data_IF_507615104035
#
_entry.id   IF_507615104035
#
_cell.length_a   1.000
_cell.length_b   1.000
_cell.length_c   1.000
_cell.angle_alpha   90.00
_cell.angle_beta   90.00
_cell.angle_gamma   90.00
#
_symmetry.space_group_name_H-M   'P 1'
#
loop_
_entity.id
_entity.type
_entity.pdbx_description
1 polymer ?
#
# COMPACT_ATOMS: atom_id res chain seq x y z
N UNK A 1 -20.14 -41.07 -32.10
CA UNK A 1 -19.49 -41.24 -30.74
C UNK A 1 -19.20 -39.94 -30.02
N UNK A 2 -19.80 -40.23 -29.10
CA UNK A 2 -19.79 -39.21 -27.79
C UNK A 2 -18.06 -38.34 -27.63
N UNK A 3 -17.54 -37.55 -27.34
CA UNK A 3 -16.23 -37.37 -27.16
C UNK A 3 -15.89 -37.73 -25.36
N UNK A 4 -15.48 -38.69 -25.23
CA UNK A 4 -15.32 -39.34 -23.43
C UNK A 4 -14.92 -37.64 -22.91
N UNK A 5 -15.70 -37.17 -22.41
CA UNK A 5 -14.52 -36.09 -21.24
C UNK A 5 -13.65 -36.87 -20.41
N UNK A 6 -12.69 -35.95 -20.67
CA UNK A 6 -11.55 -36.74 -19.88
C UNK A 6 -11.90 -35.37 -18.54
N UNK A 7 -11.93 -36.47 -17.47
CA UNK A 7 -12.46 -35.52 -16.19
C UNK A 7 -10.95 -34.96 -15.52
N UNK A 8 -10.03 -35.96 -15.75
CA UNK A 8 -8.25 -35.10 -15.65
C UNK A 8 -8.35 -33.92 -16.20
N UNK A 9 -8.28 -33.72 -17.49
CA UNK A 9 -8.17 -32.59 -18.19
C UNK A 9 -9.05 -31.60 -17.96
N UNK A 10 -9.96 -31.95 -17.37
CA UNK A 10 -11.03 -30.60 -16.80
C UNK A 10 -10.83 -30.40 -15.68
N UNK A 11 -10.34 -31.06 -14.70
CA UNK A 11 -10.36 -30.10 -13.19
C UNK A 11 -8.80 -29.93 -13.40
N UNK A 12 -7.67 -30.33 -14.41
CA UNK A 12 -6.68 -29.45 -14.54
C UNK A 12 -6.90 -27.93 -15.38
N UNK A 13 -7.52 -27.82 -15.99
CA UNK A 13 -8.05 -26.36 -16.63
C UNK A 13 -9.01 -25.57 -15.92
N UNK A 14 -9.08 -26.27 -14.59
CA UNK A 14 -10.00 -25.18 -13.84
C UNK A 14 -9.35 -24.11 -12.73
N UNK A 15 -9.66 -23.12 -13.14
CA UNK A 15 -8.83 -21.66 -12.32
C UNK A 15 -8.68 -21.91 -10.88
N UNK A 16 -9.85 -22.38 -10.31
CA UNK A 16 -10.27 -22.61 -8.91
C UNK A 16 -8.94 -24.09 -8.34
N UNK A 17 -8.36 -23.63 -7.45
CA UNK A 17 -7.54 -24.96 -6.93
C UNK A 17 -8.53 -25.59 -6.50
N UNK A 18 -8.60 -26.93 -6.81
CA UNK A 18 -9.00 -28.14 -6.27
C UNK A 18 -7.95 -29.07 -5.30
N UNK A 19 -8.73 -29.26 -4.00
CA UNK A 19 -7.61 -30.57 -3.47
C UNK A 19 -8.91 -31.79 -2.67
N UNK A 20 -8.68 -32.87 -3.45
CA UNK A 20 -9.69 -34.08 -2.78
C UNK A 20 -8.69 -34.72 -1.67
N UNK A 21 -9.52 -35.19 -0.62
CA UNK A 21 -8.77 -36.16 -0.16
C UNK A 21 -9.30 -37.44 0.40
N UNK A 22 -9.53 -38.66 0.45
CA UNK A 22 -9.77 -39.89 0.57
C UNK A 22 -10.70 -39.63 2.33
N UNK A 23 -10.99 -40.97 2.76
CA UNK A 23 -11.91 -41.56 4.24
C UNK A 23 -10.60 -41.18 5.13
N UNK A 24 -9.45 -41.21 4.71
CA UNK A 24 -8.59 -40.97 6.07
C UNK A 24 -7.38 -39.80 5.77
N UNK A 25 -8.25 -39.06 4.88
CA UNK A 25 -7.60 -37.56 5.17
C UNK A 25 -6.38 -37.58 4.35
N UNK A 26 -5.92 -38.28 3.53
CA UNK A 26 -5.07 -38.52 2.37
C UNK A 26 -4.88 -37.68 1.35
N UNK A 27 -4.44 -37.19 0.85
CA UNK A 27 -4.33 -35.91 -0.36
C UNK A 27 -4.39 -37.10 -1.64
N UNK A 28 -5.89 -37.25 -2.90
CA UNK A 28 -5.62 -38.46 -3.63
C UNK A 28 -6.19 -37.36 -4.84
N UNK A 29 -6.33 -35.87 -4.94
CA UNK A 29 -6.48 -34.98 -5.89
C UNK A 29 -5.69 -33.21 -5.48
N UNK A 30 -4.66 -32.95 -6.50
CA UNK A 30 -4.49 -31.47 -6.33
C UNK A 30 -3.90 -31.25 -8.00
N UNK A 31 -5.19 -29.93 -8.36
CA UNK A 31 -4.41 -29.66 -9.42
C UNK A 31 -3.57 -28.56 -9.81
N UNK A 32 -3.36 -28.27 -11.53
CA UNK A 32 -2.30 -27.16 -11.10
C UNK A 32 -2.64 -25.56 -10.86
N UNK A 33 -3.84 -25.20 -10.26
CA UNK A 33 -4.26 -23.88 -9.58
C UNK A 33 -3.99 -24.48 -8.20
N UNK A 34 -4.19 -25.55 -7.57
CA UNK A 34 -3.75 -25.47 -5.99
C UNK A 34 -2.53 -25.60 -5.53
N UNK A 35 -1.57 -25.87 -7.19
CA UNK A 35 -0.16 -25.82 -7.23
C UNK A 35 0.27 -24.46 -7.25
N UNK A 36 -0.03 -23.60 -7.74
CA UNK A 36 0.18 -22.36 -8.15
C UNK A 36 -0.21 -21.89 -6.61
N UNK A 37 -1.54 -21.48 -6.49
CA UNK A 37 -2.21 -21.15 -4.88
C UNK A 37 -1.38 -21.62 -3.69
N UNK A 38 -1.29 -22.65 -3.75
CA UNK A 38 -0.74 -23.24 -1.85
C UNK A 38 0.72 -23.29 -2.23
N UNK A 39 1.77 -22.80 -3.41
CA UNK A 39 2.73 -23.51 -3.40
C UNK A 39 3.78 -24.57 -3.36
N UNK A 40 2.74 -25.71 -3.40
CA UNK A 40 3.23 -26.69 -3.27
C UNK A 40 2.75 -27.87 -4.43
N UNK A 41 3.77 -29.11 -5.08
CA UNK A 41 3.71 -29.52 -5.80
C UNK A 41 2.92 -30.73 -5.66
N UNK A 42 2.37 -30.97 -6.87
CA UNK A 42 1.23 -32.83 -6.44
C UNK A 42 2.01 -33.29 -6.52
N UNK A 43 3.19 -33.59 -7.09
CA UNK A 43 3.74 -34.94 -6.47
C UNK A 43 4.81 -35.28 -5.05
N UNK A 44 4.33 -33.99 -4.42
CA UNK A 44 5.20 -34.08 -3.58
C UNK A 44 3.78 -34.39 -2.53
N UNK A 45 2.72 -33.89 -2.78
CA UNK A 45 1.47 -33.34 -1.62
C UNK A 45 0.59 -34.68 -2.21
N UNK A 46 0.46 -35.09 -3.29
CA UNK A 46 -0.71 -36.57 -3.32
C UNK A 46 0.03 -37.43 -2.48
N UNK A 47 -1.24 -37.86 -1.62
CA UNK A 47 -0.77 -39.81 -1.05
C UNK A 47 0.16 -39.12 0.48
N UNK A 48 0.15 -38.19 0.81
CA UNK A 48 0.53 -37.35 2.49
C UNK A 48 -0.99 -37.03 2.85
N UNK A 49 -0.63 -37.57 4.00
CA UNK A 49 -1.88 -37.14 5.30
C UNK A 49 -2.31 -35.58 5.32
N UNK A 50 -3.29 -34.86 5.25
CA UNK A 50 -3.28 -33.51 5.09
C UNK A 50 -2.63 -32.78 6.02
N UNK A 51 -2.66 -33.42 7.61
CA UNK A 51 -2.00 -32.43 8.34
C UNK A 51 -0.63 -32.34 8.26
N UNK A 52 0.24 -33.24 7.18
CA UNK A 52 1.61 -32.58 7.16
C UNK A 52 1.68 -31.68 6.18
N UNK A 53 0.26 -31.23 5.21
CA UNK A 53 0.54 -30.52 4.26
C UNK A 53 0.35 -29.17 4.64
N UNK A 54 -1.19 -28.88 5.86
CA UNK A 54 -1.35 -27.90 6.36
C UNK A 54 -1.42 -28.10 7.79
N UNK A 55 -1.49 -27.08 8.60
CA UNK A 55 -1.89 -26.89 10.26
C UNK A 55 -3.31 -27.54 10.82
N UNK A 56 -3.24 -28.36 11.50
CA UNK A 56 -4.50 -29.16 11.83
C UNK A 56 -5.54 -27.60 12.20
N UNK A 57 -5.50 -26.72 12.45
CA UNK A 57 -6.59 -25.58 12.74
C UNK A 57 -6.79 -24.75 11.72
N UNK A 58 -6.32 -25.50 10.22
CA UNK A 58 -6.47 -24.45 9.10
C UNK A 58 -7.55 -24.56 8.71
N UNK A 59 -9.09 -23.94 8.74
CA UNK A 59 -10.03 -24.01 7.66
C UNK A 59 -10.59 -25.16 6.87
N UNK A 60 -9.55 -25.33 6.31
CA UNK A 60 -9.58 -26.43 5.46
C UNK A 60 -9.45 -27.60 5.48
N UNK A 61 -8.91 -28.00 6.69
CA UNK A 61 -8.26 -29.56 7.46
C UNK A 61 -9.69 -29.63 7.73
N UNK A 62 -10.26 -28.51 8.65
CA UNK A 62 -11.39 -28.69 9.28
C UNK A 62 -12.69 -29.15 8.86
N UNK A 63 -12.90 -28.18 7.82
CA UNK A 63 -13.74 -28.44 6.64
C UNK A 63 -14.08 -29.91 5.92
N UNK A 64 -13.25 -30.21 5.13
CA UNK A 64 -12.97 -31.18 5.29
C UNK A 64 -13.15 -32.68 5.86
N UNK A 65 -12.73 -32.45 7.53
CA UNK A 65 -12.70 -32.95 7.97
C UNK A 65 -14.27 -33.85 8.68
N UNK A 66 -15.09 -32.43 8.64
CA UNK A 66 -16.17 -32.18 9.21
C UNK A 66 -17.41 -32.90 7.69
N UNK A 67 -17.01 -32.90 6.29
CA UNK A 67 -17.95 -33.28 5.30
C UNK A 67 -17.11 -34.68 5.04
N UNK A 68 -16.56 -35.01 5.52
CA UNK A 68 -16.06 -36.58 5.73
C UNK A 68 -17.15 -37.35 6.41
N UNK A 69 -17.19 -36.86 7.73
CA UNK A 69 -18.13 -36.79 9.00
C UNK A 69 -19.35 -36.88 8.60
N UNK A 70 -19.60 -35.97 8.02
CA UNK A 70 -21.29 -35.45 8.25
C UNK A 70 -22.38 -35.78 7.10
N UNK A 71 -21.32 -35.69 5.28
CA UNK A 71 -21.74 -36.31 4.18
C UNK A 71 -22.52 -35.02 3.92
N UNK A 72 -21.77 -33.64 4.66
CA UNK A 72 -22.91 -32.11 4.10
C UNK A 72 -21.62 -31.45 3.76
N UNK A 73 -21.86 -31.13 2.49
CA UNK A 73 -21.02 -29.74 2.12
C UNK A 73 -21.17 -28.55 2.69
N UNK A 74 -19.97 -27.55 2.90
CA UNK A 74 -19.52 -26.83 3.97
C UNK A 74 -19.00 -25.27 2.67
N UNK A 75 -19.24 -24.28 3.61
CA UNK A 75 -18.66 -23.00 2.98
C UNK A 75 -18.02 -22.19 3.75
N UNK A 76 -17.05 -21.54 3.67
CA UNK A 76 -16.53 -20.22 4.83
C UNK A 76 -15.62 -19.18 2.97
N UNK A 77 -16.01 -18.44 3.14
CA UNK A 77 -16.27 -17.25 2.06
C UNK A 77 -15.37 -16.27 2.59
N UNK A 78 -14.23 -16.67 3.53
CA UNK A 78 -13.64 -15.54 4.44
C UNK A 78 -12.25 -16.34 4.66
N UNK A 79 -11.61 -16.85 4.79
CA UNK A 79 -10.67 -17.71 5.11
C UNK A 79 -9.41 -17.83 4.67
N UNK A 80 -8.08 -17.66 5.55
CA UNK A 80 -6.83 -17.85 5.16
C UNK A 80 -5.71 -18.29 5.35
N UNK A 81 -5.34 -18.80 4.39
CA UNK A 81 -4.24 -20.03 3.93
C UNK A 81 -3.25 -19.76 3.88
N UNK A 82 -1.65 -20.51 4.67
CA UNK A 82 -0.60 -20.17 4.68
C UNK A 82 -0.16 -20.80 3.14
N UNK A 83 0.28 -20.16 2.04
CA UNK A 83 0.75 -20.90 1.20
C UNK A 83 2.42 -21.75 1.78
N UNK A 84 2.40 -22.39 1.14
CA UNK A 84 4.11 -23.09 1.04
C UNK A 84 5.20 -22.24 1.10
N UNK A 85 5.47 -21.09 1.03
CA UNK A 85 6.61 -19.86 1.10
C UNK A 85 6.13 -19.22 2.02
N UNK A 86 4.92 -19.41 3.01
CA UNK A 86 4.64 -18.58 4.30
C UNK A 86 4.05 -17.06 4.28
N UNK A 87 3.32 -17.50 2.89
CA UNK A 87 2.42 -16.23 2.54
C UNK A 87 0.83 -16.47 3.11
N UNK A 88 0.35 -15.63 3.66
CA UNK A 88 -1.28 -15.72 3.70
C UNK A 88 -1.77 -15.36 2.84
N UNK A 89 -2.85 -16.14 2.15
CA UNK A 89 -3.89 -16.08 1.11
C UNK A 89 -5.24 -15.85 1.48
N UNK A 90 -5.62 -15.07 1.41
CA UNK A 90 -7.49 -14.60 1.28
C UNK A 90 -8.14 -15.39 0.58
N UNK A 91 -8.68 -17.03 0.86
CA UNK A 91 -9.57 -17.58 -0.22
C UNK A 91 -10.74 -17.80 0.55
N UNK A 92 -12.16 -18.35 -0.28
CA UNK A 92 -13.09 -18.75 -0.55
C UNK A 92 -12.73 -20.42 -0.48
N UNK A 93 -13.28 -20.88 0.38
CA UNK A 93 -13.14 -22.81 0.64
C UNK A 93 -14.41 -23.13 0.62
N UNK A 94 -14.99 -24.04 -0.43
CA UNK A 94 -16.39 -24.99 -0.54
C UNK A 94 -15.91 -26.94 -0.50
N UNK A 95 -16.07 -27.26 0.29
CA UNK A 95 -16.30 -28.32 0.34
C UNK A 95 -17.58 -29.21 -0.07
N UNK A 96 -17.23 -30.62 -0.42
CA UNK A 96 -18.43 -30.89 -0.73
C UNK A 96 -18.28 -32.68 -1.08
N UNK A 97 -18.62 -33.95 -0.35
CA UNK A 97 -18.04 -35.33 -0.45
C UNK A 97 -18.31 -35.46 -2.27
N UNK A 98 -17.61 -36.60 -2.59
CA UNK A 98 -17.36 -36.88 -3.55
C UNK A 98 -18.10 -38.60 -4.16
N UNK A 99 -17.98 -39.35 -2.91
CA UNK A 99 -18.45 -40.38 -3.30
C UNK A 99 -19.56 -40.77 -2.29
N UNK A 100 -20.76 -41.59 -2.38
CA UNK A 100 -21.30 -42.13 -1.20
C UNK A 100 -21.74 -43.64 -1.65
N UNK A 101 -21.25 -44.45 -0.89
CA UNK A 101 -21.75 -45.83 -1.08
C UNK A 101 -22.17 -46.47 -0.03
N UNK A 102 -23.29 -46.45 0.35
CA UNK A 102 -24.13 -47.14 1.10
C UNK A 102 -24.02 -46.62 2.52
N UNK A 103 -24.11 -45.04 2.05
CA UNK A 103 -24.37 -44.41 3.22
C UNK A 103 -23.31 -43.68 4.05
N UNK A 104 -22.08 -44.50 3.71
CA UNK A 104 -20.75 -43.80 4.06
C UNK A 104 -19.84 -42.56 3.16
N UNK A 105 -19.22 -41.67 3.82
CA UNK A 105 -18.35 -40.66 2.53
C UNK A 105 -17.23 -41.20 2.24
N UNK A 106 -16.63 -41.76 1.14
CA UNK A 106 -15.60 -42.50 1.01
C UNK A 106 -14.73 -41.22 0.17
N UNK A 107 -14.54 -39.82 0.04
CA UNK A 107 -13.91 -38.87 -0.50
C UNK A 107 -14.64 -38.09 -0.01
N UNK A 108 -14.02 -36.44 -0.36
CA UNK A 108 -14.29 -35.61 -0.13
C UNK A 108 -13.42 -34.15 -1.04
N UNK A 109 -14.10 -33.27 -1.69
CA UNK A 109 -13.19 -32.02 -2.28
C UNK A 109 -13.37 -30.77 -2.06
N UNK A 110 -12.09 -30.24 -1.67
CA UNK A 110 -12.15 -28.65 -1.55
C UNK A 110 -12.46 -28.18 -2.63
N UNK A 111 -13.06 -27.10 -3.15
CA UNK A 111 -12.50 -26.27 -4.00
C UNK A 111 -11.75 -24.87 -3.45
N UNK A 112 -11.42 -23.92 -3.87
CA UNK A 112 -10.45 -23.34 -2.97
C UNK A 112 -10.22 -21.75 -4.20
N UNK A 113 -10.81 -21.19 -4.12
CA UNK A 113 -10.85 -19.53 -4.98
C UNK A 113 -10.35 -18.69 -3.90
N UNK A 114 -9.17 -17.98 -4.87
CA UNK A 114 -8.41 -16.93 -4.26
C UNK A 114 -8.87 -15.58 -4.23
N UNK A 115 -9.53 -15.06 -3.02
CA UNK A 115 -10.28 -13.85 -2.63
C UNK A 115 -9.21 -12.44 -2.88
N UNK A 116 -7.66 -12.57 -3.04
CA UNK A 116 -6.52 -11.64 -2.78
C UNK A 116 -6.84 -10.77 -3.34
N UNK A 117 -7.42 -10.71 -4.91
CA UNK A 117 -7.73 -9.71 -5.71
C UNK A 117 -9.24 -8.61 -5.62
N UNK A 118 -10.35 -9.54 -4.79
CA UNK A 118 -11.26 -8.71 -4.66
C UNK A 118 -10.99 -8.28 -2.77
N UNK A 119 -10.58 -8.88 -1.89
CA UNK A 119 -10.10 -8.49 -0.52
C UNK A 119 -8.90 -6.88 -1.16
N UNK A 120 -8.15 -6.56 -2.27
CA UNK A 120 -7.61 -5.73 -2.38
C UNK A 120 -8.73 -4.70 -2.83
N UNK A 121 -9.33 -4.78 -4.15
CA UNK A 121 -10.09 -3.76 -4.54
C UNK A 121 -11.31 -3.15 -3.73
N UNK A 122 -12.29 -3.84 -2.67
CA UNK A 122 -12.65 -3.73 -1.64
C UNK A 122 -11.89 -2.49 -0.29
N UNK A 123 -11.14 -2.96 -0.41
CA UNK A 123 -10.09 -2.30 0.56
C UNK A 123 -9.43 -0.87 0.06
N UNK A 124 -9.73 -0.85 -1.42
CA UNK A 124 -9.50 0.51 -1.96
C UNK A 124 -10.06 1.09 -1.72
N UNK A 125 -11.75 1.06 -2.73
CA UNK A 125 -13.08 0.99 -2.32
C UNK A 125 -13.53 1.73 -1.06
N UNK A 126 -12.69 1.33 0.17
CA UNK A 126 -13.17 1.72 1.39
C UNK A 126 -12.46 3.01 2.05
N UNK A 127 -11.42 2.92 1.24
CA UNK A 127 -10.25 3.53 1.37
C UNK A 127 -10.81 5.01 0.67
N UNK A 128 -10.86 4.81 -0.82
CA UNK A 128 -11.85 6.08 -1.16
C UNK A 128 -13.22 6.27 -0.71
N UNK A 129 -14.13 5.77 -0.36
CA UNK A 129 -14.94 6.17 1.07
C UNK A 129 -15.07 6.88 1.80
N UNK A 130 -13.74 6.35 2.93
CA UNK A 130 -13.59 7.33 3.78
C UNK A 130 -12.39 8.67 3.93
N UNK A 131 -11.80 8.64 2.57
CA UNK A 131 -11.16 9.57 2.01
C UNK A 131 -12.48 10.79 1.52
N UNK A 132 -13.37 10.13 0.73
CA UNK A 132 -14.51 10.70 0.06
C UNK A 132 -15.48 12.05 1.13
N UNK A 133 -15.39 10.40 1.92
CA UNK A 133 -16.79 11.56 3.17
C UNK A 133 -16.31 12.84 4.21
N UNK A 134 -14.33 12.19 4.26
CA UNK A 134 -13.75 13.09 4.90
C UNK A 134 -13.55 14.60 4.41
N UNK A 135 -13.46 14.30 3.07
CA UNK A 135 -13.37 15.59 2.18
C UNK A 135 -14.33 16.26 2.21
N UNK A 136 -15.56 15.83 1.80
CA UNK A 136 -16.93 16.89 1.87
C UNK A 136 -16.90 17.37 3.10
N UNK A 137 -16.74 16.75 4.53
CA UNK A 137 -16.86 17.78 5.63
C UNK A 137 -16.08 19.05 5.40
N UNK A 138 -14.37 18.32 5.01
CA UNK A 138 -13.15 19.37 4.84
C UNK A 138 -13.83 20.69 4.09
N UNK A 139 -14.41 20.45 2.89
CA UNK A 139 -14.34 21.17 1.95
C UNK A 139 -15.75 22.55 2.73
N UNK A 140 -16.75 21.83 3.44
CA UNK A 140 -17.90 22.88 4.30
C UNK A 140 -17.39 23.39 5.48
N UNK A 141 -16.29 22.58 6.02
CA UNK A 141 -15.60 23.54 7.35
C UNK A 141 -14.77 23.93 7.08
N UNK A 142 -13.62 23.83 6.32
CA UNK A 142 -12.30 24.94 5.62
C UNK A 142 -12.70 26.54 5.57
N UNK A 143 -14.10 26.57 4.89
CA UNK A 143 -14.00 28.31 4.69
C UNK A 143 -14.30 28.91 6.04
N UNK A 144 -14.94 27.90 6.75
CA UNK A 144 -15.27 28.35 8.47
C UNK A 144 -14.52 28.59 9.34
N UNK A 145 -13.34 27.54 8.95
CA UNK A 145 -12.06 27.37 9.93
C UNK A 145 -11.40 28.67 9.61
N UNK A 146 -10.84 28.66 7.83
CA UNK A 146 -10.19 29.97 7.75
C UNK A 146 -10.12 31.25 7.95
N UNK A 147 -11.60 31.53 8.08
CA UNK A 147 -12.45 32.70 8.50
C UNK A 147 -11.73 33.44 9.88
N UNK A 148 -12.11 32.55 10.92
CA UNK A 148 -11.62 32.84 12.30
C UNK A 148 -9.91 33.22 12.71
N UNK A 149 -9.33 31.61 11.30
CA UNK A 149 -7.58 32.17 11.77
C UNK A 149 -7.25 33.18 10.67
N UNK A 150 -7.57 33.09 9.64
CA UNK A 150 -7.27 34.89 9.16
C UNK A 150 -7.53 35.68 10.15
N UNK A 151 -8.51 35.61 11.03
CA UNK A 151 -8.90 36.93 11.94
C UNK A 151 -7.92 37.01 13.23
N UNK A 152 -7.63 35.52 14.03
CA UNK A 152 -6.74 35.53 14.82
C UNK A 152 -5.52 36.06 14.17
N UNK A 153 -4.81 35.59 12.96
CA UNK A 153 -4.12 36.14 12.41
C UNK A 153 -3.53 37.59 12.22
N UNK A 154 -4.35 38.08 11.75
CA UNK A 154 -4.47 39.60 11.20
C UNK A 154 -4.22 40.14 13.09
N UNK A 155 -4.98 39.93 14.07
CA UNK A 155 -4.72 40.21 15.38
C UNK A 155 -3.58 40.19 15.94
N UNK A 156 -2.84 38.74 15.90
CA UNK A 156 -1.67 38.97 16.49
C UNK A 156 -0.86 39.85 14.96
N UNK A 157 -1.02 40.02 14.53
CA UNK A 157 -0.02 40.46 13.23
C UNK A 157 0.00 42.30 13.97
N UNK A 158 -1.32 42.94 14.22
CA UNK A 158 -1.37 44.00 14.44
C UNK A 158 -0.69 44.06 15.79
N UNK A 159 -1.38 43.47 16.79
CA UNK A 159 -0.34 43.22 18.22
C UNK A 159 1.40 43.38 18.07
N UNK A 160 2.14 42.59 17.36
CA UNK A 160 3.28 42.81 16.87
C UNK A 160 3.89 43.82 16.36
N UNK A 161 3.08 44.71 15.91
CA UNK A 161 3.18 46.02 14.96
C UNK A 161 3.35 46.77 15.99
N UNK A 162 2.44 47.16 17.38
CA UNK A 162 2.14 47.68 18.29
C UNK A 162 2.78 47.86 19.62
N UNK A 163 3.36 46.35 19.41
CA UNK A 163 4.14 46.35 21.00
C UNK A 163 5.22 46.58 20.77
N UNK A 164 6.16 47.17 19.69
CA UNK A 164 7.62 47.59 19.71
C UNK A 164 8.22 45.96 19.64
N UNK A 165 9.70 46.44 20.60
CA UNK A 165 10.50 45.05 20.13
C UNK A 165 10.71 44.81 21.76
N UNK A 166 9.66 44.26 21.96
CA UNK A 166 9.74 43.37 23.22
C UNK A 166 9.54 41.81 23.09
N UNK A 167 10.83 41.56 23.24
CA UNK A 167 11.38 40.27 22.64
C UNK A 167 10.27 39.15 23.26
N UNK A 168 9.78 39.37 25.14
CA UNK A 168 8.46 37.97 25.13
C UNK A 168 7.56 38.02 24.47
N UNK A 169 7.30 38.93 24.33
CA UNK A 169 5.92 39.01 23.17
C UNK A 169 6.52 38.52 21.86
N UNK A 170 7.21 39.03 21.07
CA UNK A 170 8.03 38.66 20.20
C UNK A 170 7.60 37.11 19.40
N UNK A 171 7.84 36.22 20.87
CA UNK A 171 8.46 35.14 21.03
C UNK A 171 6.75 34.32 21.16
N UNK A 172 6.01 34.75 21.96
CA UNK A 172 4.67 34.24 21.91
C UNK A 172 3.65 34.55 20.97
N UNK A 173 3.55 35.78 19.80
CA UNK A 173 3.27 36.42 18.52
C UNK A 173 3.92 35.08 17.68
N UNK A 174 5.20 35.26 17.45
CA UNK A 174 5.64 34.08 16.31
C UNK A 174 4.75 32.25 16.73
N UNK A 175 4.58 31.78 18.24
CA UNK A 175 4.18 31.03 18.51
C UNK A 175 2.84 30.94 17.65
N UNK A 176 1.92 31.86 18.02
CA UNK A 176 0.24 32.15 17.27
C UNK A 176 0.67 31.95 16.00
N UNK A 177 1.22 32.58 15.39
CA UNK A 177 1.95 32.62 14.11
C UNK A 177 1.62 31.47 13.31
N UNK A 178 2.83 30.37 13.64
CA UNK A 178 2.99 29.24 13.62
C UNK A 178 1.98 28.46 13.73
N UNK A 179 0.85 28.67 14.47
CA UNK A 179 0.25 27.30 14.72
C UNK A 179 -0.88 27.84 13.87
N UNK A 180 -1.61 29.09 13.37
CA UNK A 180 -2.41 29.57 12.49
C UNK A 180 -2.01 28.52 11.48
N UNK A 181 -0.99 28.68 10.79
CA UNK A 181 -0.16 28.23 9.67
C UNK A 181 -0.34 26.52 9.91
N UNK A 182 0.06 26.22 10.86
CA UNK A 182 0.17 24.70 10.82
C UNK A 182 -1.58 24.56 10.62
N UNK A 183 -2.60 25.01 11.11
CA UNK A 183 -3.84 24.62 11.32
C UNK A 183 -4.45 24.66 9.34
N UNK A 184 -3.96 25.55 9.28
CA UNK A 184 -4.14 26.04 7.65
C UNK A 184 -3.71 24.58 6.92
N UNK A 185 -2.44 24.61 6.92
CA UNK A 185 -2.02 23.35 6.07
C UNK A 185 -2.48 22.33 6.03
N UNK A 186 -3.23 21.66 7.67
CA UNK A 186 -4.15 21.06 7.94
C UNK A 186 -5.68 20.77 7.21
N UNK A 187 -5.88 22.20 6.67
CA UNK A 187 -7.38 22.15 6.24
C UNK A 187 -7.08 22.28 4.75
N UNK A 188 -5.62 22.52 4.20
CA UNK A 188 -5.45 22.33 2.84
C UNK A 188 -5.36 21.04 2.57
N UNK A 189 -4.30 20.22 3.08
CA UNK A 189 -4.16 19.10 3.40
C UNK A 189 -5.42 17.68 3.27
N UNK A 190 -6.57 18.35 3.84
CA UNK A 190 -7.40 17.74 3.98
C UNK A 190 -8.73 17.90 2.61
N UNK A 191 -8.76 19.05 2.05
CA UNK A 191 -9.26 19.95 0.66
C UNK A 191 -8.31 19.05 -0.51
N UNK A 192 -6.91 18.74 0.01
CA UNK A 192 -6.53 17.87 -1.35
C UNK A 192 -6.49 17.26 -1.53
N UNK A 193 -6.92 15.80 -0.57
CA UNK A 193 -7.59 14.79 -0.30
C UNK A 193 -8.82 14.69 -0.98
N UNK A 194 -9.85 15.49 -0.83
CA UNK A 194 -10.98 15.60 -1.31
C UNK A 194 -11.44 15.82 -2.66
N UNK A 195 -10.43 16.80 -3.31
CA UNK A 195 -10.89 16.98 -4.44
C UNK A 195 -10.57 16.05 -5.48
N UNK A 196 -11.68 15.87 -6.56
CA UNK A 196 -10.89 15.33 -7.81
C UNK A 196 -9.78 15.73 -8.20
N UNK A 197 -8.97 15.30 -8.64
CA UNK A 197 -7.56 15.62 -9.18
C UNK A 197 -7.72 15.46 -10.63
N UNK A 198 -7.74 16.98 -11.08
CA UNK A 198 -7.42 16.75 -12.84
C UNK A 198 -5.64 17.62 -12.54
N UNK A 199 -5.35 16.20 -13.20
CA UNK A 199 -4.11 15.68 -13.67
C UNK A 199 -3.39 16.75 -14.75
N UNK A 200 -2.59 17.44 -14.92
CA UNK A 200 -2.14 18.04 -16.28
C UNK A 200 -0.58 17.20 -16.45
N UNK A 201 -0.43 16.07 -16.91
CA UNK A 201 0.35 15.43 -17.00
C UNK A 201 1.25 16.11 -18.21
N UNK A 202 2.45 16.54 -17.82
CA UNK A 202 3.96 16.76 -19.26
C UNK A 202 4.86 16.05 -19.26
N UNK A 203 5.90 16.17 -20.03
CA UNK A 203 6.94 15.69 -19.90
C UNK A 203 7.87 16.47 -19.31
N UNK A 204 8.55 15.55 -17.97
CA UNK A 204 9.15 16.43 -17.01
C UNK A 204 10.23 15.60 -16.54
N UNK A 205 11.39 16.31 -16.07
CA UNK A 205 12.83 16.23 -16.06
C UNK A 205 12.80 16.12 -14.22
N UNK A 206 13.07 14.74 -14.08
CA UNK A 206 12.59 14.83 -12.27
C UNK A 206 13.96 15.23 -11.42
N UNK A 207 14.74 14.99 -12.57
CA UNK A 207 16.48 15.47 -11.40
C UNK A 207 16.18 17.11 -11.38
N UNK A 208 15.56 17.58 -12.29
CA UNK A 208 15.21 19.41 -11.79
C UNK A 208 14.11 19.54 -10.78
N UNK A 209 13.45 18.60 -10.89
CA UNK A 209 12.10 18.71 -9.84
C UNK A 209 13.05 18.47 -8.67
N UNK A 210 13.90 17.38 -8.65
CA UNK A 210 14.55 17.52 -7.09
C UNK A 210 15.45 17.74 -6.61
N UNK A 211 16.15 18.50 -7.52
CA UNK A 211 16.88 19.91 -7.27
C UNK A 211 16.39 20.78 -6.42
N UNK A 212 15.09 21.17 -7.32
CA UNK A 212 14.16 22.17 -6.11
C UNK A 212 13.52 21.86 -5.08
N UNK A 213 13.18 20.43 -5.06
CA UNK A 213 12.93 19.98 -3.41
C UNK A 213 13.99 19.66 -2.35
N UNK A 214 15.42 19.32 -2.81
CA UNK A 214 16.63 19.82 -2.19
C UNK A 214 16.42 20.82 -1.20
N UNK A 215 16.73 22.01 -2.53
CA UNK A 215 16.79 23.55 -1.99
C UNK A 215 16.02 24.07 -1.29
N UNK A 216 14.40 23.19 -1.26
CA UNK A 216 13.64 23.86 -0.29
C UNK A 216 13.47 23.29 0.93
N UNK A 217 14.53 21.99 0.97
CA UNK A 217 14.82 21.54 1.96
C UNK A 217 16.18 21.91 2.73
N UNK A 218 16.83 22.47 2.35
CA UNK A 218 18.17 22.93 3.25
C UNK A 218 18.25 23.45 4.36
N UNK A 219 17.44 24.56 4.62
CA UNK A 219 17.48 25.17 6.07
C UNK A 219 16.80 23.72 6.85
N UNK A 220 16.32 22.96 6.72
CA UNK A 220 15.39 21.88 7.35
C UNK A 220 16.44 20.96 7.83
N UNK A 221 17.18 20.65 6.43
CA UNK A 221 18.23 19.67 6.83
C UNK A 221 19.60 19.86 7.52
N UNK A 222 20.12 21.09 7.19
CA UNK A 222 21.14 21.84 8.16
C UNK A 222 20.31 21.93 9.74
N UNK A 223 19.37 22.50 10.23
CA UNK A 223 18.86 22.06 11.37
C UNK A 223 18.82 20.78 12.00
N UNK A 224 18.33 20.14 11.06
CA UNK A 224 18.61 18.72 11.77
C UNK A 224 19.54 17.73 11.56
N UNK A 225 21.04 18.25 11.21
CA UNK A 225 22.35 17.67 10.79
C UNK A 225 22.28 16.92 9.85
N UNK A 226 21.20 17.10 8.70
CA UNK A 226 21.20 15.96 8.07
C UNK A 226 22.44 16.35 6.67
N UNK A 227 22.78 15.29 6.18
CA UNK A 227 23.46 15.47 4.36
C UNK A 227 22.53 15.34 3.98
N UNK A 228 22.05 15.81 2.22
CA UNK A 228 21.51 15.65 0.82
C UNK A 228 22.19 15.07 0.35
N UNK A 229 22.41 13.78 -0.10
CA UNK A 229 23.02 13.50 -0.95
C UNK A 229 22.37 12.47 -2.13
N UNK A 230 22.91 13.05 -3.13
CA UNK A 230 22.64 12.82 -4.68
C UNK A 230 22.82 11.77 -5.60
N UNK A 231 21.95 10.63 -6.09
CA UNK A 231 22.33 9.61 -6.71
C UNK A 231 21.72 9.44 -7.79
N UNK A 232 21.67 10.67 -9.28
CA UNK A 232 20.85 10.37 -10.35
C UNK A 232 21.43 9.79 -11.31
N UNK A 233 20.63 8.80 -11.67
CA UNK A 233 21.14 8.56 -13.20
C UNK A 233 20.78 9.11 -14.18
N UNK A 234 21.97 9.94 -15.32
CA UNK A 234 21.98 10.90 -15.77
C UNK A 234 20.94 10.44 -17.14
N UNK A 235 20.90 9.57 -17.48
CA UNK A 235 20.48 8.73 -19.21
C UNK A 235 18.77 8.37 -18.63
N UNK A 236 18.60 8.91 -17.32
CA UNK A 236 16.79 8.05 -17.14
C UNK A 236 16.13 9.72 -18.10
N UNK A 237 15.19 9.14 -18.88
CA UNK A 237 14.40 9.65 -19.96
C UNK A 237 13.15 10.40 -19.10
N UNK A 238 12.88 11.81 -19.31
CA UNK A 238 11.67 12.74 -18.74
C UNK A 238 10.70 11.69 -18.27
N UNK A 239 9.48 11.72 -17.23
CA UNK A 239 8.48 11.31 -16.51
C UNK A 239 6.98 11.85 -17.26
N UNK A 240 6.50 11.22 -17.22
CA UNK A 240 4.96 11.85 -17.67
C UNK A 240 3.99 12.39 -16.30
N UNK A 241 4.19 13.45 -15.65
CA UNK A 241 3.55 14.26 -14.88
C UNK A 241 3.10 15.29 -14.70
N UNK A 242 2.25 15.69 -13.32
CA UNK A 242 1.75 16.97 -12.92
C UNK A 242 3.07 17.42 -12.49
N UNK A 243 3.91 18.80 -12.57
CA UNK A 243 4.70 18.91 -11.79
C UNK A 243 4.49 19.64 -10.21
N UNK A 244 3.62 19.74 -10.10
CA UNK A 244 3.23 20.29 -9.02
C UNK A 244 2.38 19.53 -7.80
N UNK A 245 2.10 18.29 -8.69
CA UNK A 245 1.61 16.95 -7.80
C UNK A 245 3.18 16.34 -7.12
N UNK A 246 4.05 16.32 -8.26
CA UNK A 246 5.28 15.54 -8.42
C UNK A 246 5.83 15.91 -6.91
N UNK A 247 6.10 17.63 -7.12
CA UNK A 247 6.95 18.47 -6.04
C UNK A 247 6.27 18.03 -4.86
N UNK A 248 4.77 18.30 -4.70
CA UNK A 248 3.90 18.36 -3.54
C UNK A 248 4.43 17.02 -3.13
N UNK A 249 4.56 15.55 -3.87
CA UNK A 249 5.06 14.10 -3.08
C UNK A 249 6.27 14.03 -2.90
N UNK A 250 7.25 14.50 -3.06
CA UNK A 250 9.12 14.39 -2.83
C UNK A 250 9.21 15.24 -1.41
N UNK A 251 8.23 16.55 -1.75
CA UNK A 251 8.72 17.29 -1.00
C UNK A 251 8.15 16.81 0.45
N UNK A 252 6.88 16.45 0.73
CA UNK A 252 6.28 15.50 1.85
C UNK A 252 7.20 14.12 2.03
N UNK A 253 7.78 13.71 1.33
CA UNK A 253 8.61 12.30 1.52
C UNK A 253 10.26 12.88 2.10
N UNK A 254 10.41 13.70 1.98
CA UNK A 254 11.78 14.54 1.86
C UNK A 254 11.86 14.84 3.43
N UNK A 255 10.42 15.90 4.23
CA UNK A 255 9.98 16.17 5.25
C UNK A 255 10.29 15.16 6.40
N UNK A 256 9.47 14.10 5.58
CA UNK A 256 9.25 12.91 6.44
C UNK A 256 10.38 12.31 6.69
N UNK A 257 11.19 11.95 6.08
CA UNK A 257 12.48 11.51 6.18
C UNK A 257 13.74 12.20 6.93
N UNK A 258 13.65 13.61 6.89
CA UNK A 258 14.45 14.74 8.07
C UNK A 258 13.66 14.49 9.17
N UNK A 259 12.22 14.54 9.66
CA UNK A 259 11.46 14.56 10.58
C UNK A 259 11.76 13.24 11.45
N UNK A 260 12.86 11.96 10.88
CA UNK A 260 12.75 10.73 11.34
C UNK A 260 14.38 10.70 11.43
N UNK A 261 15.29 11.59 11.37
CA UNK A 261 16.36 11.64 11.34
C UNK A 261 16.76 12.82 12.38
N UNK A 262 16.29 12.77 13.86
CA UNK A 262 16.11 13.78 14.58
C UNK A 262 17.98 13.84 15.35
N UNK A 263 18.53 12.85 15.04
CA UNK A 263 20.21 13.14 15.53
C UNK A 263 21.55 13.20 14.34
N UNK A 264 20.70 13.73 13.15
CA UNK A 264 21.52 13.70 12.34
C UNK A 264 21.83 12.43 10.98
N UNK A 265 22.02 12.22 9.71
CA UNK A 265 22.41 11.42 9.10
C UNK A 265 22.63 11.69 7.68
N UNK A 266 22.28 10.85 7.21
CA UNK A 266 22.24 10.91 5.17
C UNK A 266 20.85 10.91 4.73
N UNK A 267 20.24 11.88 4.18
CA UNK A 267 19.50 11.91 3.30
C UNK A 267 19.64 11.17 1.86
N UNK A 268 19.38 10.35 1.19
CA UNK A 268 19.70 9.94 -0.26
C UNK A 268 18.83 10.33 -1.49
N UNK A 269 18.70 10.60 -2.17
CA UNK A 269 17.85 11.05 -3.47
C UNK A 269 18.64 9.89 -4.56
N UNK A 270 17.66 8.84 -4.77
CA UNK A 270 17.67 7.89 -6.08
C UNK A 270 17.26 8.33 -7.35
N UNK A 271 17.56 8.15 -8.43
CA UNK A 271 16.88 7.80 -9.85
C UNK A 271 16.95 6.72 -10.31
N UNK A 272 16.20 6.02 -10.77
CA UNK A 272 17.05 5.04 -12.11
C UNK A 272 15.79 4.41 -12.85
N UNK A 273 16.00 3.82 -13.70
CA UNK A 273 15.06 2.64 -14.60
C UNK A 273 14.76 1.74 -13.57
N UNK A 274 13.37 1.58 -13.63
CA UNK A 274 13.09 0.66 -12.66
C UNK A 274 13.54 -0.91 -13.79
N UNK A 275 13.80 -1.70 -12.65
CA UNK A 275 14.13 -3.18 -12.97
C UNK A 275 12.77 -4.40 -12.46
N UNK A 276 11.78 -3.78 -11.75
CA UNK A 276 10.81 -4.17 -11.45
C UNK A 276 9.50 -5.11 -12.15
N UNK A 277 9.98 -6.28 -12.00
CA UNK A 277 9.03 -7.63 -13.22
C UNK A 277 7.65 -7.00 -12.89
N UNK A 278 7.52 -7.06 -11.60
CA UNK A 278 5.98 -6.62 -11.61
C UNK A 278 5.42 -5.57 -11.98
N UNK A 279 6.04 -4.48 -13.02
CA UNK A 279 5.60 -3.61 -13.43
C UNK A 279 5.92 -3.70 -14.87
N UNK A 280 6.65 -4.60 -14.93
CA UNK A 280 6.83 -4.69 -16.83
C UNK A 280 5.46 -5.77 -17.25
N UNK A 281 4.60 -6.37 -16.20
CA UNK A 281 3.21 -7.35 -16.39
C UNK A 281 2.44 -6.08 -16.38
N UNK A 282 1.89 -5.28 -15.89
CA UNK A 282 1.03 -4.18 -15.42
C UNK A 282 0.15 -4.06 -17.14
N UNK A 283 -0.26 -4.78 -17.84
CA UNK A 283 -0.80 -4.66 -19.27
C UNK A 283 -1.82 -3.42 -18.82
N UNK A 284 -1.34 -2.24 -18.90
CA UNK A 284 -2.62 -1.05 -19.32
C UNK A 284 -3.59 -0.65 -20.34
N UNK A 285 -2.64 -2.04 -21.51
CA UNK A 285 -3.99 -2.20 -23.00
C UNK A 285 -3.15 -1.07 -23.42
N UNK A 286 -1.71 -0.53 -23.38
CA UNK A 286 -1.42 -0.24 -24.51
C UNK A 286 0.20 -0.51 -24.31
N UNK A 287 0.93 -1.97 -24.12
CA UNK A 287 2.33 -2.32 -24.16
C UNK A 287 2.71 -2.24 -22.90
N UNK A 288 4.02 -2.80 -22.59
CA UNK A 288 5.36 -2.97 -21.76
C UNK A 288 5.53 -1.02 -21.25
N UNK A 289 5.38 -0.63 -19.92
CA UNK A 289 5.85 0.88 -19.88
C UNK A 289 7.04 0.65 -18.98
N UNK A 290 7.76 1.53 -19.59
CA UNK A 290 9.09 1.65 -18.73
C UNK A 290 8.68 2.69 -17.67
N UNK A 291 8.99 2.12 -16.21
CA UNK A 291 8.99 2.86 -15.02
C UNK A 291 9.99 3.53 -14.95
N UNK A 292 9.96 5.01 -14.19
CA UNK A 292 11.43 5.12 -13.49
C UNK A 292 11.00 5.38 -12.68
N UNK A 293 12.24 5.00 -11.12
CA UNK A 293 12.26 4.45 -9.95
C UNK A 293 12.76 5.82 -9.18
N UNK A 294 12.41 6.46 -8.75
CA UNK A 294 12.96 7.51 -7.69
C UNK A 294 12.37 7.23 -5.81
N UNK A 295 13.96 7.65 -5.46
CA UNK A 295 13.52 6.95 -3.71
C UNK A 295 14.14 8.35 -3.19
N UNK A 296 13.60 8.14 -2.04
CA UNK A 296 13.83 9.04 -1.20
C UNK A 296 14.56 8.01 0.10
N UNK A 297 15.70 7.72 0.61
CA UNK A 297 16.16 7.06 1.67
C UNK A 297 16.67 7.78 2.63
N UNK A 298 16.37 7.50 4.00
CA UNK A 298 16.99 8.36 4.89
C UNK A 298 18.01 7.21 6.13
N UNK A 299 18.45 7.56 6.88
CA UNK A 299 19.50 6.86 7.88
C UNK A 299 18.44 6.94 9.24
N UNK A 300 17.12 7.13 9.01
CA UNK A 300 16.36 7.40 10.55
C UNK A 300 16.60 6.11 11.03
N UNK A 301 15.30 6.12 12.55
CA UNK A 301 14.76 5.24 13.35
C UNK A 301 14.25 4.12 12.55
N UNK A 302 13.44 3.75 11.24
CA UNK A 302 13.32 3.09 10.80
C UNK A 302 11.23 3.11 10.92
N UNK A 303 10.75 1.83 10.34
CA UNK A 303 9.31 1.66 10.70
C UNK A 303 9.07 0.23 10.89
N UNK A 304 8.42 -0.07 12.35
CA UNK A 304 8.19 -1.42 13.11
C UNK A 304 7.36 -1.94 11.85
N UNK A 305 7.78 -3.35 11.56
CA UNK A 305 7.04 -4.37 10.28
C UNK A 305 5.16 -4.37 10.52
N UNK A 306 4.72 -4.36 11.93
CA UNK A 306 3.30 -4.19 11.93
C UNK A 306 2.71 -3.01 12.10
N UNK A 307 3.72 -2.05 11.72
CA UNK A 307 3.05 -0.63 11.33
C UNK A 307 2.51 -0.42 9.58
N UNK A 308 3.60 -0.91 8.78
CA UNK A 308 4.13 -0.95 7.22
C UNK A 308 2.44 -1.05 6.53
N UNK A 309 2.11 -2.03 7.10
CA UNK A 309 0.65 -2.01 6.31
C UNK A 309 -0.47 -0.94 6.42
N UNK A 310 -0.34 -0.30 7.79
CA UNK A 310 -1.21 1.46 7.88
C UNK A 310 -0.74 2.41 7.07
N UNK A 311 0.88 2.39 6.90
CA UNK A 311 1.69 3.79 6.35
C UNK A 311 1.14 4.80 5.80
N UNK A 312 -0.31 3.84 4.55
CA UNK A 312 -0.81 4.80 3.88
C UNK A 312 -2.37 5.34 3.80
N UNK A 313 -3.08 4.23 5.23
CA UNK A 313 -4.20 4.45 5.98
C UNK A 313 -4.65 6.31 6.16
N UNK A 314 -5.31 6.99 5.61
CA UNK A 314 -5.70 8.78 6.07
C UNK A 314 -5.49 8.47 8.02
N UNK A 315 -5.09 9.73 8.80
CA UNK A 315 -5.12 9.61 9.82
C UNK A 315 -4.26 8.58 10.59
N UNK A 316 -3.56 7.56 10.06
CA UNK A 316 -2.79 7.23 11.07
C UNK A 316 -1.39 7.45 10.97
N UNK A 317 -0.81 7.94 12.17
CA UNK A 317 0.83 8.50 12.60
C UNK A 317 0.72 7.79 13.88
N UNK A 318 2.31 7.55 13.85
CA UNK A 318 3.37 7.48 15.26
C UNK A 318 3.55 8.54 15.44
N UNK A 319 3.84 9.25 15.18
CA UNK A 319 4.05 11.13 15.41
C UNK A 319 3.27 11.74 16.34
N UNK A 320 3.31 11.90 17.68
CA UNK A 320 2.89 13.42 18.32
C UNK A 320 1.98 14.43 17.88
N UNK A 321 2.45 14.87 16.57
CA UNK A 321 2.24 16.15 15.97
C UNK A 321 2.16 15.61 14.89
N UNK A 322 1.67 14.97 14.07
CA UNK A 322 1.50 14.51 12.66
C UNK A 322 0.29 14.03 12.90
N UNK A 323 -0.66 14.63 11.20
CA UNK A 323 -1.88 14.19 11.05
C UNK A 323 -2.05 12.69 10.41
N UNK A 324 -1.39 12.10 9.53
CA UNK A 324 -1.59 10.89 9.14
C UNK A 324 -1.83 10.95 8.09
N UNK A 325 -1.51 11.93 7.46
CA UNK A 325 -2.01 12.82 5.90
C UNK A 325 -1.22 12.62 4.96
N UNK A 326 -0.10 12.79 5.12
CA UNK A 326 1.07 13.30 3.98
C UNK A 326 1.27 11.83 3.35
N UNK A 327 1.17 10.80 3.95
CA UNK A 327 1.62 9.46 2.73
C UNK A 327 0.39 8.86 2.40
N UNK A 328 -0.59 9.02 2.62
CA UNK A 328 -2.08 8.80 2.08
C UNK A 328 -2.33 9.81 0.85
N UNK A 329 -1.83 11.25 1.09
CA UNK A 329 -1.96 11.92 -0.27
C UNK A 329 -0.73 11.52 -0.94
N UNK A 330 0.40 11.05 -0.61
CA UNK A 330 1.74 10.55 -1.43
C UNK A 330 1.20 9.67 -2.13
N UNK A 331 0.41 8.38 -1.98
CA UNK A 331 -0.21 7.29 -2.52
C UNK A 331 -1.13 7.62 -3.36
N UNK A 332 -1.75 8.43 -3.12
CA UNK A 332 -2.93 8.74 -4.03
C UNK A 332 -2.73 9.48 -5.16
N UNK A 333 -1.90 10.45 -4.90
CA UNK A 333 -0.49 11.52 -6.19
C UNK A 333 -0.57 10.54 -6.95
N UNK A 334 -0.13 9.56 -7.01
CA UNK A 334 1.44 8.51 -7.36
C UNK A 334 0.25 7.08 -8.17
N UNK A 335 -0.57 7.17 -8.00
CA UNK A 335 -1.54 5.91 -8.29
C UNK A 335 -3.02 7.05 -9.30
N UNK A 336 -2.86 7.96 -9.31
CA UNK A 336 -3.62 8.94 -10.37
C UNK A 336 -2.51 9.48 -11.27
N UNK A 337 -1.69 9.16 -11.34
CA UNK A 337 -0.34 9.44 -12.13
C UNK A 337 -0.16 8.07 -12.83
N UNK A 338 -1.22 6.85 -12.33
CA UNK A 338 -0.04 5.58 -12.92
C UNK A 338 1.11 4.85 -12.26
N UNK A 339 1.48 5.69 -11.37
CA UNK A 339 2.50 4.92 -10.55
C UNK A 339 2.02 3.99 -9.67
N UNK A 340 3.13 3.50 -8.83
CA UNK A 340 2.92 2.95 -7.39
C UNK A 340 4.21 3.51 -6.45
N UNK A 341 4.31 3.27 -5.31
CA UNK A 341 4.45 3.59 -4.19
C UNK A 341 5.04 2.26 -3.50
N UNK A 342 6.32 2.29 -2.30
CA UNK A 342 6.55 0.99 -1.80
C UNK A 342 7.45 1.27 -1.12
N UNK A 343 7.44 0.65 0.26
CA UNK A 343 8.61 1.44 1.84
C UNK A 343 9.20 -0.15 1.85
N UNK A 344 10.02 0.26 1.72
CA UNK A 344 11.39 -0.55 2.66
C UNK A 344 11.63 -0.14 4.10
N UNK A 345 11.44 -0.75 4.81
CA UNK A 345 12.02 0.09 5.97
C UNK A 345 13.03 -1.10 7.38
N UNK A 346 13.70 -0.95 8.22
CA UNK A 346 14.01 -1.84 8.98
C UNK A 346 14.34 -0.96 10.48
N UNK A 347 13.92 -1.29 11.19
CA UNK A 347 13.91 -0.37 12.91
C UNK A 347 15.47 -0.76 13.01
N UNK A 348 15.97 0.57 13.24
CA UNK A 348 17.40 1.41 13.47
C UNK A 348 18.22 1.55 12.41
N UNK A 349 17.65 1.79 11.10
CA UNK A 349 18.49 1.40 10.17
C UNK A 349 18.12 2.19 9.17
N UNK A 350 16.64 2.56 9.07
CA UNK A 350 15.86 3.89 8.22
C UNK A 350 14.89 3.43 7.62
N UNK A 351 14.92 4.16 6.41
CA UNK A 351 13.38 3.93 5.61
C UNK A 351 14.10 4.37 3.64
N UNK A 352 13.57 3.67 3.23
CA UNK A 352 13.62 3.60 1.41
C UNK A 352 12.13 3.94 1.24
N UNK A 353 11.58 4.92 0.47
CA UNK A 353 10.35 5.09 -0.09
C UNK A 353 10.39 4.87 -1.42
N UNK A 354 10.00 4.22 -2.10
CA UNK A 354 10.16 4.56 -3.75
C UNK A 354 9.10 4.32 -4.62
N UNK A 355 8.98 5.17 -5.36
CA UNK A 355 7.85 6.16 -6.14
C UNK A 355 8.25 5.76 -7.62
N UNK A 356 7.19 5.23 -8.35
CA UNK A 356 7.76 4.39 -9.60
C UNK A 356 6.67 5.26 -10.46
N UNK A 357 6.84 5.89 -11.38
CA UNK A 357 6.43 6.88 -12.09
C UNK A 357 6.41 6.36 -13.95
N UNK A 358 5.40 6.32 -14.77
CA UNK A 358 5.58 6.60 -15.91
C UNK A 358 6.71 7.12 -16.79
N UNK A 359 7.42 6.54 -17.18
CA UNK A 359 8.21 7.62 -18.67
C UNK A 359 7.44 8.21 -19.56
N UNK A 360 7.95 9.49 -19.97
CA UNK A 360 7.36 10.10 -20.93
C UNK A 360 7.47 9.23 -22.36
N UNK A 361 6.88 8.93 -23.81
CA UNK A 361 7.15 8.45 -24.84
C UNK A 361 7.42 9.53 -25.66
#
# INVERSE_FOLDING_TARGET
MSPRLDYEALIAGLPDAVVGVDDGLRVMLWNPAAEALLGRSARRTIGRALKEVFPPDTSLVRHLRDTLATGESRSESEAVIESGDGRPVHVSVVTAPLAVRSGDVEAAVAVIRDMSRLHQLESEVRRGETLAAAGQIAIGLAHEIRNPLGAIRGAVQLMRREMGEDARLGEYTDVLLKEVDRVNRIIEMLLDISRPVTLRPVPLNVHQLLERVALLSEELAAQAGVQIVKRYDPSLPPILADEDRILQVFHNLVRNALEAMAAGGRLTLVTRLSMNPLFAKVDLGHGQRSMAEIQVVDEGQGIPEATRSRLFTPFFTTKDKGLGLGLALCHRIIEEHRGAIQIASEPGRGTAVSCFLPIAR
#
